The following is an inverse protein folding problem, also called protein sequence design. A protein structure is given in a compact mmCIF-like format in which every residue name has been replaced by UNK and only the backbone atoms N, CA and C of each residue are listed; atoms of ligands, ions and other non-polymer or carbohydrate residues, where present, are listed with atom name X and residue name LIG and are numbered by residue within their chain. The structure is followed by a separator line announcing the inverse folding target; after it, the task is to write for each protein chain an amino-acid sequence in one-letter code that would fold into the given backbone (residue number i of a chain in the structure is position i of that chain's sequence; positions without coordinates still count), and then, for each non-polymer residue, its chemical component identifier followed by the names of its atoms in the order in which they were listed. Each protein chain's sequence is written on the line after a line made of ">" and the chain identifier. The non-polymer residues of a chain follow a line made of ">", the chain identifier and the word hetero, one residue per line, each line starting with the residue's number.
data_IF_831907300195
#
_entry.id   IF_831907300195
#
_cell.length_a   1.000
_cell.length_b   1.000
_cell.length_c   1.000
_cell.angle_alpha   90.00
_cell.angle_beta   90.00
_cell.angle_gamma   90.00
#
_symmetry.space_group_name_H-M   'P 1'
#
loop_
_entity.id
_entity.type
_entity.pdbx_description
1 polymer ?
#
# COMPACT_ATOMS: atom_id res chain seq x y z
N UNK A 1 6.18 -13.21 7.12
CA UNK A 1 7.16 -13.12 5.62
C UNK A 1 6.11 -12.55 4.70
N UNK A 2 6.38 -11.49 4.13
CA UNK A 2 5.35 -10.87 3.41
C UNK A 2 5.74 -11.06 1.26
N UNK A 3 4.83 -11.77 1.20
CA UNK A 3 5.07 -12.42 -0.37
C UNK A 3 4.11 -11.94 -1.36
N UNK A 4 4.19 -11.89 -2.51
CA UNK A 4 3.23 -11.84 -3.78
C UNK A 4 4.27 -12.13 -5.16
N UNK A 5 3.08 -12.68 -5.81
CA UNK A 5 3.86 -13.53 -6.98
C UNK A 5 3.01 -12.26 -8.07
N UNK A 6 1.71 -11.47 -8.21
CA UNK A 6 1.10 -11.24 -9.60
C UNK A 6 1.28 -12.13 -10.35
N UNK A 7 -0.30 -11.89 -11.23
CA UNK A 7 -0.59 -12.74 -12.37
C UNK A 7 -1.06 -11.85 -13.80
N UNK A 8 -0.69 -12.18 -14.42
CA UNK A 8 -0.53 -11.74 -16.07
C UNK A 8 -1.80 -10.95 -16.28
N UNK A 9 -3.00 -11.16 -15.83
CA UNK A 9 -4.38 -10.18 -16.20
C UNK A 9 -4.18 -9.11 -15.10
N UNK A 10 -2.96 -9.11 -14.11
CA UNK A 10 -2.46 -7.58 -13.22
C UNK A 10 -1.86 -6.97 -13.65
N UNK A 11 -1.72 -6.98 -15.16
CA UNK A 11 -0.98 -5.85 -15.33
C UNK A 11 -1.18 -4.51 -15.84
N UNK A 12 -2.89 -4.37 -16.15
CA UNK A 12 -3.03 -3.54 -16.26
C UNK A 12 -4.09 -2.62 -15.07
N UNK A 13 -3.77 -3.39 -13.85
CA UNK A 13 -4.32 -3.45 -12.13
C UNK A 13 -3.34 -1.95 -11.57
N UNK A 14 -3.63 -0.78 -11.45
CA UNK A 14 -2.30 -0.22 -10.73
C UNK A 14 -2.27 -0.90 -9.46
N UNK A 15 -1.34 -0.95 -8.95
CA UNK A 15 -0.83 -1.30 -7.75
C UNK A 15 -1.33 -2.60 -6.98
N UNK A 16 -1.85 -3.48 -8.15
CA UNK A 16 -2.41 -4.68 -7.93
C UNK A 16 -1.41 -5.86 -7.31
N UNK A 17 -0.23 -5.73 -7.21
CA UNK A 17 0.48 -6.79 -6.53
C UNK A 17 1.02 -6.09 -5.00
N UNK A 18 0.80 -4.70 -5.02
CA UNK A 18 1.26 -3.73 -3.72
C UNK A 18 0.00 -3.95 -2.62
N UNK A 19 -1.62 -4.18 -3.36
CA UNK A 19 -2.81 -4.12 -2.59
C UNK A 19 -2.40 -5.78 -2.02
N UNK A 20 -2.26 -7.22 -3.02
CA UNK A 20 -2.01 -7.95 -2.49
C UNK A 20 -0.57 -8.03 -1.00
N UNK A 21 0.23 -7.47 -1.23
CA UNK A 21 0.91 -7.16 0.05
C UNK A 21 1.06 -6.97 1.05
N UNK A 22 0.02 -5.49 0.80
CA UNK A 22 -0.42 -4.95 2.37
C UNK A 22 -1.37 -5.38 2.69
N UNK A 23 -2.37 -6.63 2.05
CA UNK A 23 -3.40 -6.63 2.81
C UNK A 23 -3.33 -8.01 3.84
N UNK A 24 -2.34 -8.81 4.16
CA UNK A 24 -1.94 -9.31 5.44
C UNK A 24 -1.61 -8.57 6.22
N UNK A 25 -0.99 -6.80 6.13
CA UNK A 25 -0.81 -6.17 7.32
C UNK A 25 -1.28 -4.76 7.44
N UNK A 26 -2.60 -4.68 7.10
CA UNK A 26 -3.71 -3.69 7.52
C UNK A 26 -3.54 -2.86 8.45
N UNK A 27 -3.16 -3.56 9.74
CA UNK A 27 -4.04 -3.04 10.70
C UNK A 27 -2.27 -2.17 11.06
N UNK A 28 -1.35 -2.06 10.28
CA UNK A 28 -0.06 -1.80 10.17
C UNK A 28 -0.43 -0.04 9.86
N UNK A 29 -1.17 0.23 8.97
CA UNK A 29 -1.35 1.25 8.51
C UNK A 29 -1.50 2.41 9.66
N UNK A 30 -2.54 1.89 10.58
CA UNK A 30 -2.78 2.71 11.53
C UNK A 30 -1.71 3.20 12.90
N UNK A 31 -0.78 2.90 12.76
CA UNK A 31 0.51 2.78 13.44
C UNK A 31 1.81 4.46 12.36
N UNK A 32 1.16 4.36 11.09
CA UNK A 32 2.24 5.54 10.38
C UNK A 32 1.61 6.73 10.61
N UNK A 33 2.67 8.17 9.86
CA UNK A 33 2.33 9.43 10.23
C UNK A 33 0.69 9.04 8.68
N UNK A 34 -0.14 9.90 9.03
CA UNK A 34 -1.36 10.21 8.55
C UNK A 34 -0.88 10.60 7.05
N UNK A 35 -0.29 11.17 6.36
CA UNK A 35 -0.07 11.24 4.76
C UNK A 35 0.67 9.90 4.41
N UNK A 36 1.36 8.77 4.81
CA UNK A 36 1.41 7.70 4.34
C UNK A 36 0.55 6.44 4.60
N UNK A 37 -0.51 6.60 5.61
CA UNK A 37 -1.80 6.12 5.68
C UNK A 37 -2.62 6.39 5.19
N UNK A 38 -2.75 7.58 4.89
CA UNK A 38 -3.23 7.99 3.31
C UNK A 38 -3.29 7.80 2.15
N UNK A 39 -1.95 7.44 1.78
CA UNK A 39 -1.50 7.24 0.79
C UNK A 39 -1.95 5.88 1.03
N UNK A 40 -1.54 4.74 1.35
CA UNK A 40 -1.77 3.57 1.62
C UNK A 40 -3.38 3.49 1.17
N UNK A 41 -3.98 3.50 2.30
CA UNK A 41 -5.25 3.81 2.42
C UNK A 41 -6.00 3.80 1.04
N UNK A 42 -5.57 4.99 -0.11
CA UNK A 42 -6.02 5.09 -1.25
C UNK A 42 -5.41 4.20 -2.12
N UNK A 43 -4.85 3.53 -2.30
CA UNK A 43 -3.64 2.15 -2.55
C UNK A 43 -4.76 1.15 -2.75
N UNK A 44 -5.07 1.00 -1.73
CA UNK A 44 -6.32 -0.12 -0.68
C UNK A 44 -7.65 0.31 -1.51
N UNK A 45 -7.85 1.46 -2.03
CA UNK A 45 -9.02 1.66 -2.05
C UNK A 45 -10.28 1.75 -0.94
N UNK A 46 -9.44 2.32 0.21
CA UNK A 46 -10.39 2.85 2.05
C UNK A 46 -10.28 3.59 2.24
N UNK A 47 -9.58 4.58 1.45
CA UNK A 47 -9.08 6.02 1.61
C UNK A 47 -10.29 6.91 0.85
N UNK A 48 -10.55 8.27 1.70
CA UNK A 48 -11.57 8.98 1.38
C UNK A 48 -11.05 10.11 0.57
N UNK A 49 -10.08 10.31 -0.63
CA UNK A 49 -8.88 10.87 -0.88
C UNK A 49 -9.74 10.96 -2.63
N UNK A 50 -10.06 12.14 -2.74
CA UNK A 50 -10.51 12.61 -4.18
C UNK A 50 -9.02 12.45 -5.28
N UNK A 51 -7.86 12.65 -5.10
CA UNK A 51 -6.84 12.28 -5.78
C UNK A 51 -6.06 11.25 -5.73
N UNK A 52 -5.47 10.44 -7.02
CA UNK A 52 -5.49 8.77 -6.56
C UNK A 52 -4.07 8.83 -5.94
N UNK A 53 -3.67 7.86 -5.78
CA UNK A 53 -2.57 7.61 -4.88
C UNK A 53 -1.25 8.51 -5.43
N UNK A 54 -0.61 9.08 -4.47
CA UNK A 54 0.48 9.54 -4.73
C UNK A 54 2.29 8.77 -5.00
N UNK A 55 2.81 8.19 -6.10
CA UNK A 55 3.63 7.21 -5.92
C UNK A 55 4.71 7.49 -5.10
N UNK A 56 5.15 8.85 -4.41
CA UNK A 56 6.05 8.99 -3.83
C UNK A 56 5.87 8.45 -2.70
N UNK A 57 5.02 9.12 -2.18
CA UNK A 57 4.44 9.02 -0.62
C UNK A 57 3.34 7.57 -0.16
N UNK A 58 3.37 6.52 -1.25
CA UNK A 58 2.57 5.18 -1.35
C UNK A 58 4.40 4.52 -1.26
N UNK A 59 5.65 4.96 -2.03
CA UNK A 59 6.80 4.00 -2.03
C UNK A 59 7.27 4.09 -0.71
N UNK A 60 7.42 5.39 -0.04
CA UNK A 60 7.74 5.81 1.25
C UNK A 60 7.33 5.20 2.15
N UNK A 61 5.71 5.22 2.86
CA UNK A 61 5.11 4.58 3.41
C UNK A 61 5.19 2.76 3.42
N UNK A 62 5.40 2.11 2.07
CA UNK A 62 5.45 0.58 1.81
C UNK A 62 7.16 0.69 2.78
N UNK A 63 8.19 1.62 2.21
CA UNK A 63 9.27 1.07 2.70
C UNK A 63 9.37 1.53 4.61
N UNK A 64 8.63 2.58 4.90
CA UNK A 64 8.33 2.42 6.58
C UNK A 64 7.55 1.18 6.86
N UNK A 65 6.34 0.71 6.03
CA UNK A 65 5.69 -0.78 6.58
C UNK A 65 6.42 -1.76 7.18
N UNK A 66 7.40 -2.15 5.88
CA UNK A 66 8.72 -3.26 6.15
C UNK A 66 9.53 -2.46 7.22
N UNK A 67 9.94 -1.48 7.12
CA UNK A 67 10.89 -1.37 7.89
C UNK A 67 10.49 -1.80 9.28
N UNK A 68 9.22 -1.73 10.14
CA UNK A 68 8.60 -1.84 10.73
C UNK A 68 8.41 -3.21 11.38
N UNK A 69 8.09 -4.39 10.32
CA UNK A 69 8.32 -5.64 9.97
C UNK A 69 9.29 -6.41 9.75
N UNK A 70 10.46 -6.04 10.10
CA UNK A 70 12.21 -6.65 9.71
C UNK A 70 12.58 -6.53 11.04
#
# INVERSE_FOLDING_TARGET
>A
MLRVTGVEPEADLAFGGLVQLLWPVQDRLNALPEPQAAALRAVLGTGHEERGPDRFLTGLAVLTVLADLA
#
